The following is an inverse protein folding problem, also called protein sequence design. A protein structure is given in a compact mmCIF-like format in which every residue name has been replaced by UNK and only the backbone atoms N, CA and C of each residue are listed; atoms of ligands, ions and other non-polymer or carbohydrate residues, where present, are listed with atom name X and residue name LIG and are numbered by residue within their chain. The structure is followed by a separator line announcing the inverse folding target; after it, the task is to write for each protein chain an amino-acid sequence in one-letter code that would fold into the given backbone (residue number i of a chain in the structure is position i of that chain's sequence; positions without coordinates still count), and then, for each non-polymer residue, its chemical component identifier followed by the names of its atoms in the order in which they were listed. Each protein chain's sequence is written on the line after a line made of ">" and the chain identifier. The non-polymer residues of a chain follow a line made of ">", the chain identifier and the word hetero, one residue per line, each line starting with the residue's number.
data_IF_741998682414
#
_entry.id   IF_741998682414
#
_cell.length_a   1.000
_cell.length_b   1.000
_cell.length_c   1.000
_cell.angle_alpha   90.00
_cell.angle_beta   90.00
_cell.angle_gamma   90.00
#
_symmetry.space_group_name_H-M   'P 1'
#
loop_
_entity.id
_entity.type
_entity.pdbx_description
1 polymer ?
#
# COMPACT_ATOMS: atom_id res chain seq x y z
N UNK A 1 -29.89 41.27 8.70
CA UNK A 1 -30.25 40.96 7.23
C UNK A 1 -29.12 42.31 6.95
N UNK A 2 -28.82 42.03 5.97
CA UNK A 2 -27.83 43.17 5.16
C UNK A 2 -28.96 44.11 4.40
N UNK A 3 -28.69 45.42 5.10
CA UNK A 3 -29.48 47.01 4.73
C UNK A 3 -28.52 47.87 3.97
N UNK A 4 -29.41 48.06 2.66
CA UNK A 4 -28.94 48.79 1.77
C UNK A 4 -28.85 50.05 1.58
N UNK A 5 -27.81 51.11 1.75
CA UNK A 5 -27.67 52.36 1.85
C UNK A 5 -27.72 53.29 0.31
N UNK A 6 -28.11 54.30 0.06
CA UNK A 6 -28.19 54.94 -0.99
C UNK A 6 -27.00 55.80 -1.38
N UNK A 7 -26.22 55.48 -2.52
CA UNK A 7 -25.61 56.44 -2.87
C UNK A 7 -25.74 57.93 -3.48
N UNK A 8 -25.15 58.84 -3.47
CA UNK A 8 -24.91 60.18 -4.14
C UNK A 8 -25.37 60.01 -5.77
N UNK A 9 -25.15 58.87 -6.52
CA UNK A 9 -25.23 58.39 -7.75
C UNK A 9 -26.71 58.06 -8.15
N UNK A 10 -27.42 57.61 -6.61
CA UNK A 10 -28.97 57.57 -6.91
C UNK A 10 -29.02 55.58 -7.04
N UNK A 11 -28.11 55.17 -7.12
CA UNK A 11 -27.86 53.84 -6.94
C UNK A 11 -27.87 52.89 -5.68
N UNK A 12 -28.21 51.71 -5.23
CA UNK A 12 -28.36 50.97 -4.08
C UNK A 12 -26.92 50.16 -3.74
N UNK A 13 -26.50 50.34 -3.05
CA UNK A 13 -24.91 49.59 -2.44
C UNK A 13 -25.41 49.13 -0.58
N UNK A 14 -24.82 47.65 -0.71
CA UNK A 14 -25.04 47.11 0.32
C UNK A 14 -23.82 45.76 0.66
N UNK A 15 -23.30 46.05 2.08
CA UNK A 15 -21.85 45.91 2.24
C UNK A 15 -22.42 44.24 3.19
N UNK A 16 -21.76 42.89 2.88
CA UNK A 16 -21.69 42.19 3.75
C UNK A 16 -20.34 41.98 4.62
N UNK A 17 -20.12 41.38 5.76
CA UNK A 17 -18.87 40.91 6.74
C UNK A 17 -18.55 39.74 5.75
N UNK A 18 -16.90 39.39 5.22
CA UNK A 18 -16.32 38.60 4.36
C UNK A 18 -15.52 38.07 5.31
N UNK A 19 -15.10 38.44 6.36
CA UNK A 19 -13.61 37.82 7.35
C UNK A 19 -13.02 38.66 7.18
N UNK A 20 -11.95 38.04 7.38
CA UNK A 20 -10.50 39.35 8.19
C UNK A 20 -9.64 38.45 7.01
N UNK A 21 -8.87 39.42 6.62
CA UNK A 21 -7.99 39.52 5.53
C UNK A 21 -5.93 40.32 6.24
N UNK A 22 -5.31 39.64 5.68
CA UNK A 22 -4.12 39.97 6.60
C UNK A 22 -3.27 41.57 5.64
N UNK A 23 -3.19 42.23 6.23
CA UNK A 23 -2.47 43.68 5.34
C UNK A 23 -1.61 44.60 5.78
N UNK A 24 -0.10 44.38 5.82
CA UNK A 24 0.71 44.68 6.10
C UNK A 24 0.77 44.32 7.68
N UNK A 25 0.69 42.79 7.47
CA UNK A 25 0.79 42.07 9.22
C UNK A 25 -0.58 42.21 10.30
N UNK A 26 -1.36 43.36 9.78
CA UNK A 26 -2.52 43.22 10.48
C UNK A 26 -3.66 42.67 9.74
N UNK A 27 -4.41 41.85 11.02
CA UNK A 27 -5.53 41.52 10.76
C UNK A 27 -6.61 42.71 10.26
N UNK A 28 -7.30 43.08 8.83
CA UNK A 28 -8.52 43.58 8.57
C UNK A 28 -9.61 43.19 8.70
N UNK A 29 -10.70 43.25 8.72
CA UNK A 29 -11.80 42.93 8.38
C UNK A 29 -12.07 42.86 6.92
N UNK A 30 -12.61 41.97 6.47
CA UNK A 30 -12.86 42.55 4.74
C UNK A 30 -14.54 42.06 4.56
N UNK A 31 -14.87 43.34 3.66
CA UNK A 31 -16.33 43.34 3.14
C UNK A 31 -16.88 42.99 1.85
N UNK A 32 -18.10 42.70 1.33
CA UNK A 32 -17.97 42.12 0.06
C UNK A 32 -19.20 43.35 -0.11
N UNK A 33 -19.57 43.81 -1.52
CA UNK A 33 -19.68 44.91 -1.95
C UNK A 33 -21.07 44.75 -2.92
N UNK A 34 -22.25 45.08 -2.62
CA UNK A 34 -23.08 44.87 -3.77
C UNK A 34 -23.78 46.20 -4.17
N UNK A 35 -23.86 46.30 -5.27
CA UNK A 35 -24.92 47.51 -6.39
C UNK A 35 -25.97 47.62 -7.24
N UNK A 36 -26.57 48.35 -6.72
CA UNK A 36 -27.66 48.09 -7.87
C UNK A 36 -28.19 49.33 -8.57
N UNK A 37 -28.06 49.32 -9.62
CA UNK A 37 -28.28 51.22 -10.26
C UNK A 37 -29.60 51.44 -10.28
N UNK A 38 -30.98 50.53 -10.05
CA UNK A 38 -31.99 51.03 -9.96
C UNK A 38 -32.36 51.83 -8.82
N UNK A 39 -32.92 53.23 -9.05
CA UNK A 39 -32.76 54.01 -7.72
C UNK A 39 -34.38 54.06 -6.49
N UNK A 40 -34.91 52.97 -7.66
CA UNK A 40 -36.42 52.73 -6.82
C UNK A 40 -36.60 51.91 -5.64
N UNK A 41 -37.24 51.54 -5.07
CA UNK A 41 -37.39 50.79 -3.42
C UNK A 41 -37.68 49.06 -4.49
N UNK A 42 -37.21 48.82 -5.56
CA UNK A 42 -37.16 47.49 -6.05
C UNK A 42 -35.87 46.99 -5.97
N UNK A 43 -35.04 48.27 -6.51
CA UNK A 43 -33.50 48.30 -6.74
C UNK A 43 -32.98 47.96 -4.94
N UNK A 44 -33.45 48.65 -4.08
CA UNK A 44 -33.10 48.66 -2.82
C UNK A 44 -33.40 46.76 -2.14
N UNK A 45 -34.45 46.58 -2.60
CA UNK A 45 -34.54 44.96 -2.42
C UNK A 45 -33.77 44.21 -3.01
N UNK A 46 -33.62 44.33 -4.03
CA UNK A 46 -32.73 44.06 -5.40
C UNK A 46 -31.29 43.81 -4.49
N UNK A 47 -30.81 44.56 -4.03
CA UNK A 47 -29.27 44.71 -3.22
C UNK A 47 -29.55 44.01 -2.13
N UNK A 48 -30.51 44.37 -1.24
CA UNK A 48 -30.58 43.62 -0.17
C UNK A 48 -30.68 41.83 -0.29
N UNK A 49 -31.39 41.85 -0.94
CA UNK A 49 -31.80 40.60 -1.60
C UNK A 49 -30.25 39.65 -2.30
N UNK A 50 -29.48 40.24 -3.14
CA UNK A 50 -28.26 39.78 -3.04
C UNK A 50 -27.13 39.50 -1.93
N UNK A 51 -27.31 40.59 -1.79
CA UNK A 51 -26.49 40.49 -0.46
C UNK A 51 -26.82 39.30 0.92
N UNK A 52 -27.72 39.35 0.88
CA UNK A 52 -28.35 38.12 1.77
C UNK A 52 -28.16 36.69 1.32
N UNK A 53 -28.30 36.29 0.37
CA UNK A 53 -28.21 35.21 -0.53
C UNK A 53 -26.74 34.79 -0.81
N UNK A 54 -25.79 36.15 -0.62
CA UNK A 54 -24.15 35.85 -0.83
C UNK A 54 -24.03 35.51 1.05
N UNK A 55 -24.79 35.81 1.91
CA UNK A 55 -24.32 35.52 3.44
C UNK A 55 -24.31 34.45 3.76
N UNK A 56 -26.13 33.80 2.81
CA UNK A 56 -26.60 32.23 2.85
C UNK A 56 -26.08 31.26 2.25
N UNK A 57 -25.37 31.52 1.28
CA UNK A 57 -24.06 30.55 0.37
C UNK A 57 -23.30 30.35 1.10
N UNK A 58 -22.67 31.46 1.39
CA UNK A 58 -21.50 31.41 1.95
C UNK A 58 -21.08 30.69 3.62
N UNK A 59 -22.80 30.94 4.25
CA UNK A 59 -23.14 30.23 5.53
C UNK A 59 -22.94 28.55 5.12
N UNK A 60 -23.71 28.32 4.08
CA UNK A 60 -23.89 27.00 3.42
C UNK A 60 -22.55 26.16 3.04
N UNK A 61 -22.03 27.14 2.47
CA UNK A 61 -20.21 26.66 1.87
C UNK A 61 -19.59 26.11 3.07
N UNK A 62 -19.42 26.99 3.86
CA UNK A 62 -19.06 27.07 5.21
C UNK A 62 -19.08 25.73 6.26
N UNK A 63 -20.19 25.16 5.95
CA UNK A 63 -21.20 23.99 6.51
C UNK A 63 -20.86 22.86 5.64
N UNK A 64 -20.68 23.03 4.09
CA UNK A 64 -20.29 22.05 3.50
C UNK A 64 -19.09 21.21 3.52
N UNK A 65 -18.89 20.20 3.94
CA UNK A 65 -17.70 19.26 3.71
C UNK A 65 -17.76 18.42 2.73
N UNK A 66 -16.27 19.01 1.66
CA UNK A 66 -15.95 18.24 0.45
C UNK A 66 -15.42 16.32 0.65
N UNK A 67 -15.48 16.18 -0.18
CA UNK A 67 -14.54 15.07 -0.83
C UNK A 67 -12.91 15.06 0.20
N UNK A 68 -12.47 16.38 0.13
CA UNK A 68 -11.16 16.59 0.36
C UNK A 68 -11.29 16.60 2.35
N UNK A 69 -12.05 17.45 2.26
CA UNK A 69 -12.14 18.12 3.90
C UNK A 69 -12.22 16.35 4.85
N UNK A 70 -13.44 15.23 3.96
CA UNK A 70 -13.43 13.77 4.73
C UNK A 70 -12.04 13.04 4.64
N UNK A 71 -11.56 13.13 3.55
CA UNK A 71 -10.01 12.67 3.53
C UNK A 71 -9.27 12.99 4.16
N UNK A 72 -9.07 14.33 4.25
CA UNK A 72 -8.16 14.57 5.48
C UNK A 72 -8.45 14.62 6.74
N UNK A 73 -9.82 14.41 7.18
CA UNK A 73 -10.29 14.57 8.82
C UNK A 73 -10.29 13.15 8.91
N UNK A 74 -10.41 11.65 8.28
CA UNK A 74 -9.79 10.12 7.96
C UNK A 74 -8.73 10.48 8.10
N UNK A 75 -7.62 10.83 7.56
CA UNK A 75 -6.12 10.55 7.97
C UNK A 75 -5.81 11.20 9.01
N UNK A 76 -5.74 12.15 9.23
CA UNK A 76 -5.61 12.68 10.83
C UNK A 76 -6.56 11.97 11.96
N UNK A 77 -7.18 11.53 11.76
CA UNK A 77 -8.15 10.41 12.97
C UNK A 77 -7.27 9.51 13.47
N UNK A 78 -6.22 9.08 12.23
CA UNK A 78 -5.88 7.50 12.03
C UNK A 78 -3.84 7.98 12.09
N UNK A 79 -3.87 9.11 12.36
CA UNK A 79 -2.51 9.36 12.46
C UNK A 79 -1.51 9.19 13.70
N UNK A 80 -2.15 8.71 14.59
CA UNK A 80 -1.67 8.19 15.88
C UNK A 80 -1.86 6.79 16.02
N UNK A 81 -2.49 6.06 15.09
CA UNK A 81 -2.41 4.59 15.61
C UNK A 81 -2.21 4.05 13.88
N UNK A 82 -2.22 4.56 12.69
CA UNK A 82 -1.85 3.87 11.55
C UNK A 82 -0.20 3.94 11.52
N UNK A 83 0.35 3.31 10.96
CA UNK A 83 2.10 3.03 10.47
C UNK A 83 2.02 4.88 9.33
N UNK A 84 3.56 5.29 9.25
CA UNK A 84 3.88 6.81 8.61
C UNK A 84 3.91 6.57 7.73
N UNK A 85 4.62 5.39 6.84
CA UNK A 85 4.28 4.62 5.63
C UNK A 85 2.88 4.66 5.17
N UNK A 86 1.67 4.12 5.79
CA UNK A 86 0.58 4.19 5.13
C UNK A 86 -0.22 5.84 5.24
N UNK A 87 0.29 6.57 6.14
CA UNK A 87 -0.33 7.70 6.01
C UNK A 87 0.59 8.54 5.10
N UNK A 88 1.60 8.35 4.61
CA UNK A 88 2.58 8.80 3.87
C UNK A 88 1.35 8.41 2.13
N UNK A 89 1.32 7.26 2.24
CA UNK A 89 0.46 6.36 0.86
C UNK A 89 -1.24 6.99 0.94
N UNK A 90 -1.68 7.39 2.02
CA UNK A 90 -3.21 7.63 2.18
C UNK A 90 -3.24 9.26 1.58
N UNK A 91 -2.00 10.16 2.05
CA UNK A 91 -1.69 11.27 1.46
C UNK A 91 -1.55 11.72 0.05
N UNK A 92 -0.39 10.79 -0.56
CA UNK A 92 -0.29 10.50 -1.97
C UNK A 92 -1.59 10.09 -2.80
N UNK A 93 -2.61 8.87 -2.42
CA UNK A 93 -3.65 8.78 -2.87
C UNK A 93 -4.57 9.78 -3.16
N UNK A 94 -4.84 10.42 -1.72
CA UNK A 94 -5.49 12.20 -1.78
C UNK A 94 -5.56 12.79 -2.77
N UNK A 95 -3.93 12.97 -2.89
CA UNK A 95 -3.20 13.38 -4.05
C UNK A 95 -3.87 13.60 -5.48
N UNK A 96 -3.93 12.22 -6.03
CA UNK A 96 -3.39 11.74 -7.19
C UNK A 96 -4.51 11.63 -7.89
N UNK A 97 -5.61 10.73 -6.95
CA UNK A 97 -6.91 10.14 -7.45
C UNK A 97 -8.19 10.65 -7.08
N UNK A 98 -8.14 11.98 -6.73
CA UNK A 98 -9.62 12.81 -6.49
C UNK A 98 -9.79 13.73 -6.87
N UNK A 99 -9.47 14.48 -7.60
CA UNK A 99 -9.72 15.42 -8.31
C UNK A 99 -11.08 15.68 -9.20
N UNK A 100 -11.40 14.68 -9.43
CA UNK A 100 -12.60 14.75 -10.06
C UNK A 100 -14.18 15.11 -9.47
N UNK A 101 -13.57 14.37 -7.86
CA UNK A 101 -14.71 14.93 -6.82
C UNK A 101 -14.12 15.19 -5.86
N UNK A 102 -12.94 15.64 -5.49
CA UNK A 102 -12.59 16.53 -4.53
C UNK A 102 -13.43 17.08 -3.80
N UNK A 103 -13.57 18.64 -4.84
CA UNK A 103 -14.78 19.39 -4.13
C UNK A 103 -16.20 19.25 -3.93
N UNK A 104 -16.60 18.42 -4.69
CA UNK A 104 -17.73 17.59 -4.14
C UNK A 104 -18.41 17.39 -2.45
N UNK A 105 -19.41 17.99 -2.73
CA UNK A 105 -20.02 17.73 -1.40
C UNK A 105 -20.23 16.52 -0.83
N UNK A 106 -20.01 16.25 0.28
CA UNK A 106 -20.18 14.60 0.90
C UNK A 106 -21.59 14.29 0.93
N UNK A 107 -22.34 15.01 0.79
CA UNK A 107 -23.98 14.64 1.22
C UNK A 107 -24.76 14.52 -0.30
N UNK A 108 -24.55 14.94 -1.36
CA UNK A 108 -24.56 15.33 -2.52
C UNK A 108 -23.94 14.34 -3.41
N UNK A 109 -23.77 13.31 -2.95
CA UNK A 109 -22.69 11.69 -3.59
C UNK A 109 -24.01 11.04 -3.88
N UNK A 110 -24.29 10.89 -4.64
CA UNK A 110 -24.57 9.59 -5.85
C UNK A 110 -24.30 8.38 -5.99
N UNK A 111 -25.18 7.43 -6.18
CA UNK A 111 -24.56 6.11 -6.57
C UNK A 111 -24.18 6.68 -8.69
N UNK A 112 -24.79 7.38 -8.65
CA UNK A 112 -24.09 7.37 -10.12
C UNK A 112 -22.88 8.16 -10.34
N UNK A 113 -22.91 9.43 -9.83
CA UNK A 113 -21.69 10.20 -9.64
C UNK A 113 -20.62 9.57 -9.28
N UNK A 114 -20.81 8.75 -8.24
CA UNK A 114 -19.30 7.70 -7.37
C UNK A 114 -19.00 6.82 -8.79
N UNK A 115 -19.96 5.95 -9.41
CA UNK A 115 -20.13 5.17 -10.92
C UNK A 115 -18.87 5.45 -11.47
N UNK A 116 -19.40 6.72 -12.09
CA UNK A 116 -18.92 7.83 -13.05
C UNK A 116 -17.41 7.77 -12.99
N UNK A 117 -17.37 8.05 -11.80
CA UNK A 117 -15.67 8.77 -10.96
C UNK A 117 -14.85 7.08 -10.95
N UNK A 118 -15.52 6.06 -10.82
CA UNK A 118 -14.68 4.48 -11.10
C UNK A 118 -14.50 4.33 -11.93
N UNK A 119 -15.50 4.45 -12.93
CA UNK A 119 -15.19 4.11 -14.53
C UNK A 119 -14.51 4.68 -15.06
N UNK A 120 -13.71 6.35 -14.90
CA UNK A 120 -12.98 7.22 -15.27
C UNK A 120 -11.64 6.83 -14.36
N UNK A 121 -11.77 6.07 -13.66
CA UNK A 121 -9.92 5.80 -12.87
C UNK A 121 -9.82 4.52 -13.76
N UNK A 122 -10.84 3.60 -13.95
CA UNK A 122 -10.63 2.28 -14.14
C UNK A 122 -10.17 2.39 -15.80
N UNK A 123 -10.37 3.48 -16.85
CA UNK A 123 -10.06 3.70 -17.85
C UNK A 123 -8.41 3.88 -17.82
N UNK A 124 -7.79 4.80 -16.80
CA UNK A 124 -6.47 5.01 -16.94
C UNK A 124 -5.79 4.61 -15.78
N UNK A 125 -5.94 3.61 -14.60
CA UNK A 125 -5.57 2.76 -13.69
C UNK A 125 -5.85 1.49 -13.28
N UNK A 126 -4.79 0.82 -13.07
CA UNK A 126 -5.10 -0.58 -12.85
C UNK A 126 -6.57 -1.05 -11.98
N UNK A 127 -6.84 -2.04 -11.73
CA UNK A 127 -7.93 -3.05 -11.24
C UNK A 127 -7.56 -2.02 -9.59
N UNK A 128 -6.14 -3.10 -9.33
CA UNK A 128 -5.65 -3.12 -7.63
C UNK A 128 -5.62 -1.49 -7.76
N UNK A 129 -5.08 -0.63 -8.31
CA UNK A 129 -5.11 1.04 -8.12
C UNK A 129 -6.42 1.58 -7.76
N UNK A 130 -7.48 1.34 -8.45
CA UNK A 130 -8.50 1.38 -8.29
C UNK A 130 -9.17 1.14 -6.86
N UNK A 131 -8.96 -0.30 -6.80
CA UNK A 131 -9.25 -0.91 -4.92
C UNK A 131 -8.65 -0.21 -4.17
N UNK A 132 -7.54 0.06 -4.56
CA UNK A 132 -6.34 1.01 -3.09
C UNK A 132 -7.48 2.50 -2.93
N UNK A 133 -7.17 2.95 -4.16
CA UNK A 133 -8.48 4.22 -3.77
C UNK A 133 -9.42 3.80 -3.48
N UNK A 134 -10.42 3.25 -3.35
CA UNK A 134 -11.80 2.91 -3.06
C UNK A 134 -11.49 2.57 -1.59
N UNK A 135 -10.21 1.62 -1.39
CA UNK A 135 -10.26 1.63 0.02
C UNK A 135 -10.03 2.43 1.41
N UNK A 136 -9.62 3.91 0.85
CA UNK A 136 -9.43 5.15 1.40
C UNK A 136 -10.59 5.56 1.11
N UNK A 137 -11.12 5.77 0.11
CA UNK A 137 -12.23 6.48 0.24
C UNK A 137 -13.87 6.07 0.97
N UNK A 138 -14.01 5.05 0.81
CA UNK A 138 -15.10 4.18 1.26
C UNK A 138 -15.34 4.57 3.29
N UNK A 139 -14.52 4.03 3.68
CA UNK A 139 -13.96 4.63 5.60
C UNK A 139 -13.83 6.05 5.74
N UNK A 140 -13.28 6.88 4.88
CA UNK A 140 -13.50 8.50 5.06
C UNK A 140 -14.60 8.88 4.90
N UNK A 141 -16.01 8.46 3.83
CA UNK A 141 -17.18 8.52 3.96
C UNK A 141 -18.46 7.95 5.28
N UNK A 142 -17.79 6.89 5.38
CA UNK A 142 -18.65 6.14 6.69
C UNK A 142 -18.18 6.87 7.94
N UNK A 143 -17.01 7.48 8.44
CA UNK A 143 -16.52 8.82 9.24
C UNK A 143 -17.85 9.93 9.29
N UNK A 144 -18.37 10.12 8.53
CA UNK A 144 -19.13 11.19 8.26
C UNK A 144 -20.50 10.26 8.15
N UNK A 145 -20.37 9.40 8.18
CA UNK A 145 -22.26 8.88 7.93
C UNK A 145 -22.70 8.96 6.38
N UNK A 146 -21.90 8.61 5.49
CA UNK A 146 -21.87 9.12 4.27
C UNK A 146 -21.52 7.69 3.14
N UNK A 147 -22.82 6.87 2.81
CA UNK A 147 -22.48 5.54 2.58
C UNK A 147 -23.66 4.59 3.26
N UNK A 148 -24.07 3.23 2.77
CA UNK A 148 -22.87 2.22 2.17
C UNK A 148 -23.43 2.61 0.43
N UNK A 149 -21.94 2.78 -0.40
CA UNK A 149 -21.98 2.90 -1.86
C UNK A 149 -22.14 1.83 -2.95
N UNK A 150 -23.03 1.55 -3.61
CA UNK A 150 -23.38 0.46 -4.45
C UNK A 150 -22.82 0.47 -5.31
N UNK A 151 -21.48 -0.18 -5.76
CA UNK A 151 -20.93 0.53 -7.32
C UNK A 151 -20.41 -0.94 -7.44
N UNK A 152 -19.79 -1.05 -8.95
CA UNK A 152 -19.02 -1.94 -9.39
C UNK A 152 -17.91 -1.84 -9.74
N UNK A 153 -16.87 -2.27 -8.96
CA UNK A 153 -15.35 -2.15 -9.09
C UNK A 153 -14.79 -3.13 -10.07
N UNK A 154 -13.58 -2.43 -10.88
CA UNK A 154 -12.77 -3.43 -11.76
C UNK A 154 -12.51 -4.73 -11.40
N UNK A 155 -12.85 -5.61 -12.27
CA UNK A 155 -12.24 -7.18 -11.50
C UNK A 155 -11.04 -7.21 -11.43
N UNK A 156 -10.26 -7.81 -10.59
CA UNK A 156 -9.15 -8.13 -10.17
C UNK A 156 -8.61 -9.10 -11.17
N UNK A 157 -7.65 -8.97 -12.03
CA UNK A 157 -6.84 -10.47 -12.54
C UNK A 157 -6.23 -10.41 -11.13
N UNK A 158 -5.98 -11.77 -11.52
CA UNK A 158 -4.81 -11.99 -11.12
C UNK A 158 -3.53 -12.37 -11.85
N UNK A 159 -2.50 -11.49 -11.32
CA UNK A 159 -1.03 -11.43 -11.92
C UNK A 159 -0.33 -13.02 -12.15
N UNK A 160 0.22 -13.86 -13.09
CA UNK A 160 0.80 -14.94 -12.81
C UNK A 160 1.61 -14.73 -12.24
N UNK A 161 2.40 -14.71 -11.27
CA UNK A 161 3.27 -14.62 -10.37
C UNK A 161 4.19 -15.76 -10.70
N UNK A 162 5.11 -15.28 -11.68
CA UNK A 162 6.58 -16.09 -11.82
C UNK A 162 7.30 -16.46 -10.36
N UNK A 163 7.08 -17.78 -9.82
CA UNK A 163 8.14 -17.98 -9.12
C UNK A 163 9.54 -18.50 -9.59
N UNK A 164 10.89 -17.60 -8.86
CA UNK A 164 11.80 -18.19 -10.01
C UNK A 164 12.70 -19.79 -9.09
N UNK A 165 13.21 -20.84 -9.61
CA UNK A 165 13.36 -21.85 -9.45
C UNK A 165 15.05 -21.92 -8.80
N UNK A 166 15.19 -22.81 -8.99
CA UNK A 166 16.34 -23.12 -8.23
C UNK A 166 17.87 -22.53 -9.09
N UNK A 167 17.58 -23.02 -10.92
CA UNK A 167 18.66 -22.83 -11.26
C UNK A 167 18.65 -21.26 -11.76
N UNK A 168 17.49 -20.66 -11.65
CA UNK A 168 17.22 -18.99 -11.79
C UNK A 168 18.22 -17.78 -10.67
N UNK A 169 17.47 -18.52 -9.16
CA UNK A 169 18.43 -18.07 -8.31
C UNK A 169 19.96 -18.36 -8.35
N UNK A 170 20.63 -19.56 -8.72
CA UNK A 170 22.11 -19.48 -8.58
C UNK A 170 22.52 -18.65 -9.91
N UNK A 171 21.65 -18.71 -11.33
CA UNK A 171 22.47 -17.74 -12.24
C UNK A 171 22.19 -16.19 -11.94
N UNK A 172 21.12 -15.51 -11.27
CA UNK A 172 21.31 -14.71 -10.64
C UNK A 172 22.46 -14.54 -9.73
N UNK A 173 22.73 -15.15 -8.61
CA UNK A 173 23.80 -14.89 -7.83
C UNK A 173 25.39 -15.36 -8.67
N UNK A 174 25.31 -16.02 -9.72
CA UNK A 174 26.75 -15.89 -10.37
C UNK A 174 27.06 -14.86 -11.43
N UNK A 175 26.04 -14.02 -12.07
CA UNK A 175 26.01 -12.70 -12.48
C UNK A 175 25.91 -11.75 -11.51
N UNK A 176 25.73 -11.80 -10.20
CA UNK A 176 25.53 -10.67 -9.24
C UNK A 176 26.71 -10.23 -8.55
N UNK A 177 28.17 -9.64 -9.11
CA UNK A 177 29.16 -9.01 -8.63
C UNK A 177 29.10 -8.05 -7.04
N UNK A 178 28.32 -7.37 -7.19
CA UNK A 178 27.64 -6.48 -6.31
C UNK A 178 27.40 -7.30 -4.76
N UNK A 179 28.40 -7.17 -3.54
CA UNK A 179 28.05 -7.98 -2.44
C UNK A 179 27.05 -7.94 -1.55
N UNK A 180 26.70 -6.70 -1.76
CA UNK A 180 25.23 -5.97 -0.77
C UNK A 180 24.25 -6.36 -1.34
N UNK A 181 24.55 -6.35 -2.67
CA UNK A 181 23.13 -7.12 -3.24
C UNK A 181 22.87 -8.50 -3.66
N UNK A 182 23.92 -9.40 -3.53
CA UNK A 182 24.41 -10.72 -3.49
C UNK A 182 23.82 -11.27 -1.66
N UNK A 183 24.20 -10.28 -0.96
CA UNK A 183 23.67 -10.87 0.19
C UNK A 183 22.61 -10.55 0.55
N UNK A 184 21.89 -9.58 0.03
CA UNK A 184 20.55 -9.11 -0.18
C UNK A 184 19.60 -10.34 -0.55
N UNK A 185 20.44 -11.07 -2.03
CA UNK A 185 19.72 -12.19 -2.67
C UNK A 185 19.42 -13.55 -1.86
N UNK A 186 20.64 -13.43 -1.13
CA UNK A 186 20.87 -14.80 -0.30
C UNK A 186 19.80 -15.02 0.83
N UNK A 187 19.98 -13.52 1.85
CA UNK A 187 18.87 -13.45 2.99
C UNK A 187 17.21 -13.33 2.45
N UNK A 188 17.14 -13.20 1.44
CA UNK A 188 15.82 -12.98 0.65
C UNK A 188 15.04 -14.76 0.02
N UNK A 189 15.87 -15.55 -0.50
CA UNK A 189 15.76 -16.70 -1.23
C UNK A 189 16.18 -17.89 -0.22
N UNK A 190 17.35 -17.79 0.52
CA UNK A 190 17.64 -18.71 1.87
C UNK A 190 16.99 -18.40 3.29
N UNK A 191 16.88 -17.03 3.74
CA UNK A 191 16.15 -16.85 5.08
C UNK A 191 14.86 -16.04 4.93
N UNK A 192 14.19 -15.98 3.60
CA UNK A 192 12.63 -15.44 3.67
C UNK A 192 12.62 -14.07 4.31
N UNK A 193 13.80 -13.28 4.09
CA UNK A 193 13.67 -12.10 4.79
C UNK A 193 12.73 -10.98 3.93
N UNK A 194 11.97 -9.84 4.78
CA UNK A 194 11.77 -8.83 3.82
C UNK A 194 12.95 -7.79 3.54
N UNK A 195 12.65 -6.87 2.08
CA UNK A 195 14.13 -5.99 1.89
C UNK A 195 13.60 -5.01 2.79
N UNK A 196 12.93 -4.89 3.95
CA UNK A 196 12.77 -3.34 4.72
C UNK A 196 13.75 -4.09 5.94
N UNK A 197 13.74 -5.65 6.51
CA UNK A 197 14.63 -6.29 7.17
C UNK A 197 15.83 -6.43 7.31
N UNK A 198 16.00 -6.64 5.55
CA UNK A 198 17.41 -6.91 5.72
C UNK A 198 18.05 -5.53 5.10
N UNK A 199 17.55 -4.75 5.38
CA UNK A 199 18.31 -3.23 5.01
C UNK A 199 18.55 -2.52 6.38
N UNK A 200 18.16 -3.39 7.44
CA UNK A 200 17.91 -2.90 8.93
C UNK A 200 19.12 -3.89 9.35
N UNK A 201 19.53 -4.87 9.27
CA UNK A 201 20.55 -6.08 9.71
C UNK A 201 21.63 -5.17 10.17
N UNK A 202 22.04 -5.45 11.41
CA UNK A 202 23.55 -5.25 11.43
C UNK A 202 24.73 -6.29 12.00
N UNK A 203 25.56 -6.13 12.11
CA UNK A 203 26.73 -7.32 12.76
C UNK A 203 25.85 -8.52 13.79
N UNK A 204 25.43 -7.40 14.72
CA UNK A 204 24.97 -8.06 15.96
C UNK A 204 23.74 -8.95 15.43
N UNK A 205 23.19 -9.15 14.30
CA UNK A 205 21.94 -9.68 14.63
C UNK A 205 21.84 -11.14 13.82
N UNK A 206 23.52 -10.99 13.34
CA UNK A 206 24.12 -12.44 12.71
C UNK A 206 24.64 -13.75 14.15
N UNK A 207 23.76 -14.75 13.85
CA UNK A 207 24.32 -15.60 14.80
C UNK A 207 24.95 -16.59 13.93
N UNK A 208 25.23 -18.01 15.00
CA UNK A 208 25.83 -19.00 14.34
C UNK A 208 24.59 -20.18 13.46
N UNK A 209 23.28 -19.54 13.80
CA UNK A 209 22.32 -20.70 13.23
C UNK A 209 21.73 -19.84 12.27
N UNK A 210 21.55 -18.44 11.94
CA UNK A 210 20.24 -17.59 11.46
C UNK A 210 20.75 -16.14 11.80
N UNK A 211 19.77 -15.11 11.42
CA UNK A 211 19.87 -13.97 12.04
C UNK A 211 18.54 -13.70 12.71
N UNK A 212 18.68 -12.93 13.70
CA UNK A 212 17.68 -11.85 14.38
C UNK A 212 17.05 -10.88 13.56
N UNK A 213 15.51 -11.46 13.44
CA UNK A 213 14.53 -9.90 12.63
C UNK A 213 13.93 -9.35 13.41
N UNK A 214 14.24 -8.27 14.08
CA UNK A 214 13.73 -7.65 15.26
C UNK A 214 13.19 -5.81 14.87
N UNK A 215 14.01 -5.54 13.80
CA UNK A 215 13.98 -4.26 13.19
C UNK A 215 13.41 -4.29 11.34
N UNK A 216 13.07 -3.25 11.23
CA UNK A 216 13.12 -2.50 9.73
C UNK A 216 13.46 -1.20 9.54
N UNK A 217 14.19 -0.94 8.39
CA UNK A 217 14.23 0.23 7.55
C UNK A 217 12.91 0.92 6.99
N UNK A 218 12.36 1.31 7.83
CA UNK A 218 10.85 2.21 6.77
C UNK A 218 11.32 3.97 6.53
N UNK A 219 10.71 4.65 5.82
CA UNK A 219 10.28 5.85 5.69
C UNK A 219 9.71 6.36 6.95
N UNK A 220 10.10 7.33 7.51
CA UNK A 220 9.13 8.24 8.05
C UNK A 220 8.21 9.51 7.23
N UNK A 221 7.11 9.80 8.17
CA UNK A 221 6.55 10.70 7.41
C UNK A 221 7.43 12.41 6.56
N UNK A 222 8.49 12.21 6.83
CA UNK A 222 9.87 13.52 6.23
C UNK A 222 10.22 12.84 5.27
N UNK A 223 9.71 11.98 5.31
CA UNK A 223 10.97 10.38 3.84
C UNK A 223 12.35 10.29 4.37
N UNK A 224 12.41 10.04 5.97
CA UNK A 224 13.49 10.18 6.38
C UNK A 224 14.02 8.72 6.25
N UNK A 225 14.92 7.97 6.40
CA UNK A 225 15.22 6.15 6.54
C UNK A 225 15.76 6.21 8.28
N UNK A 226 14.25 5.37 8.50
CA UNK A 226 14.25 4.91 10.51
C UNK A 226 14.38 3.93 10.76
N UNK A 227 15.03 3.64 11.59
CA UNK A 227 15.13 2.06 12.12
C UNK A 227 13.53 2.05 13.29
N UNK A 228 12.69 0.78 12.66
CA UNK A 228 11.12 0.98 13.30
C UNK A 228 11.55 -0.84 14.15
N UNK A 229 11.21 -0.34 15.04
CA UNK A 229 11.18 -1.75 15.90
C UNK A 229 9.78 -2.48 15.57
N UNK A 230 9.23 -3.63 15.74
CA UNK A 230 8.04 -4.65 15.53
C UNK A 230 7.11 -3.97 16.74
N UNK A 231 5.98 -3.40 16.93
CA UNK A 231 5.25 -3.33 17.96
C UNK A 231 4.82 -4.39 18.43
N UNK A 232 5.27 -5.77 18.12
CA UNK A 232 4.86 -7.26 18.94
C UNK A 232 5.84 -7.75 18.81
N UNK A 233 6.05 -8.78 20.20
CA UNK A 233 7.11 -9.60 20.37
C UNK A 233 7.15 -11.02 19.29
N UNK A 234 5.80 -11.23 18.77
CA UNK A 234 5.54 -12.24 17.53
C UNK A 234 6.32 -11.35 15.96
N UNK A 235 6.63 -10.69 16.19
CA UNK A 235 6.79 -9.79 14.89
C UNK A 235 8.45 -9.70 15.36
N UNK A 236 9.34 -10.60 16.11
CA UNK A 236 11.04 -11.00 16.49
C UNK A 236 10.66 -12.46 16.21
N UNK A 237 12.06 -12.58 15.29
CA UNK A 237 12.01 -13.73 14.81
C UNK A 237 13.36 -14.05 14.51
N UNK A 238 13.59 -15.50 14.88
CA UNK A 238 15.18 -15.99 14.22
C UNK A 238 14.43 -16.51 13.22
N UNK A 239 15.71 -16.30 11.80
CA UNK A 239 15.16 -16.87 10.63
C UNK A 239 16.84 -17.65 10.43
N UNK A 240 16.59 -19.13 10.04
CA UNK A 240 17.39 -20.23 10.34
C UNK A 240 17.98 -19.69 8.77
N UNK A 241 19.37 -19.84 8.62
CA UNK A 241 20.20 -19.55 7.11
C UNK A 241 20.97 -20.96 7.20
N UNK A 242 21.48 -21.27 6.09
CA UNK A 242 22.59 -22.26 5.33
C UNK A 242 24.20 -21.39 5.60
N UNK A 243 24.59 -22.05 6.44
CA UNK A 243 26.24 -21.17 6.79
C UNK A 243 26.72 -20.73 5.68
N UNK A 244 26.79 -20.89 4.43
CA UNK A 244 27.75 -20.43 3.70
C UNK A 244 26.72 -18.98 3.27
N UNK A 245 25.78 -18.56 3.79
CA UNK A 245 25.26 -17.54 3.76
C UNK A 245 25.54 -16.69 5.43
N UNK A 246 25.97 -16.90 6.09
CA UNK A 246 26.04 -16.82 7.12
C UNK A 246 27.81 -16.45 7.71
N UNK A 247 28.82 -17.03 6.52
CA UNK A 247 30.01 -16.96 6.59
C UNK A 247 30.18 -15.34 5.59
N UNK A 248 29.19 -15.64 4.35
CA UNK A 248 29.56 -14.53 3.46
C UNK A 248 29.08 -13.01 4.38
N UNK A 249 28.28 -12.94 5.37
CA UNK A 249 27.41 -11.66 6.14
C UNK A 249 28.37 -11.51 6.96
N UNK A 250 29.50 -12.40 7.70
CA UNK A 250 30.26 -12.07 8.12
C UNK A 250 31.43 -11.60 7.62
N UNK A 251 31.98 -12.07 6.84
CA UNK A 251 33.07 -11.25 5.71
C UNK A 251 32.35 -10.00 5.28
N UNK A 252 31.05 -9.31 5.31
CA UNK A 252 31.14 -8.25 4.61
C UNK A 252 31.19 -7.00 6.12
N UNK A 253 32.11 -6.15 5.45
CA UNK A 253 32.04 -4.67 6.15
C UNK A 253 30.88 -4.09 6.23
N UNK A 254 30.31 -4.38 7.24
CA UNK A 254 29.28 -2.35 7.37
C UNK A 254 29.24 -1.61 7.15
N UNK A 255 28.60 -0.98 6.74
CA UNK A 255 28.59 0.73 6.21
C UNK A 255 28.78 1.38 7.12
N UNK A 256 29.16 2.75 6.82
CA UNK A 256 29.54 3.79 8.36
C UNK A 256 28.10 3.80 8.76
N UNK A 257 26.81 3.66 8.29
CA UNK A 257 25.98 3.14 9.57
C UNK A 257 25.19 2.20 10.31
N UNK A 258 26.78 1.50 9.95
CA UNK A 258 26.85 0.15 10.86
C UNK A 258 26.02 -1.22 10.52
N UNK A 259 25.14 -0.76 9.29
CA UNK A 259 24.26 -1.52 8.81
C UNK A 259 24.94 -2.85 7.54
N UNK A 260 24.93 -4.26 7.53
CA UNK A 260 24.99 -4.92 6.40
C UNK A 260 25.18 -4.09 5.13
N UNK A 261 23.91 -3.37 4.97
CA UNK A 261 23.77 -2.87 3.62
C UNK A 261 23.24 -1.40 3.84
N UNK A 262 24.04 -1.25 3.31
CA UNK A 262 24.38 0.37 3.42
C UNK A 262 23.47 1.57 3.08
N UNK A 263 22.83 0.88 1.79
CA UNK A 263 21.81 2.11 0.98
C UNK A 263 20.59 1.50 1.25
N UNK A 264 19.33 2.02 0.77
CA UNK A 264 18.06 2.36 1.36
C UNK A 264 17.66 1.02 0.65
N UNK A 265 16.42 0.74 1.27
CA UNK A 265 15.04 -0.26 0.19
C UNK A 265 15.00 0.23 -0.84
N UNK A 266 14.71 0.92 -0.92
CA UNK A 266 14.76 1.75 -2.60
C UNK A 266 15.88 1.78 -3.10
N UNK A 267 16.93 2.24 -3.11
CA UNK A 267 17.92 1.91 -3.38
C UNK A 267 18.82 0.39 -3.91
N UNK A 268 18.65 -0.46 -2.96
CA UNK A 268 18.96 -1.72 -3.00
C UNK A 268 18.11 -2.72 -4.08
N UNK A 269 16.41 -2.18 -4.11
CA UNK A 269 15.65 -2.60 -5.09
C UNK A 269 16.00 -2.12 -6.08
N UNK A 270 16.08 -0.69 -6.64
CA UNK A 270 16.53 -0.37 -8.44
C UNK A 270 18.06 -0.83 -8.58
N UNK A 271 19.05 -1.71 -7.42
CA UNK A 271 20.28 -2.36 -7.92
C UNK A 271 19.50 -3.58 -8.34
N UNK A 272 18.63 -4.48 -7.48
CA UNK A 272 18.14 -6.07 -8.00
C UNK A 272 17.31 -5.77 -9.13
N UNK A 273 16.49 -4.61 -9.75
CA UNK A 273 16.16 -4.88 -11.25
C UNK A 273 17.02 -3.86 -11.82
N UNK A 274 17.93 -3.61 -12.01
CA UNK A 274 19.12 -3.83 -12.76
C UNK A 274 19.71 -5.07 -13.23
N UNK A 275 20.09 -5.57 -12.10
CA UNK A 275 20.68 -6.86 -12.55
C UNK A 275 20.03 -7.63 -13.16
N UNK A 276 18.50 -8.11 -12.53
CA UNK A 276 17.44 -8.71 -13.25
C UNK A 276 17.34 -8.36 -14.65
N UNK A 277 17.17 -7.08 -15.23
CA UNK A 277 17.18 -7.12 -16.39
C UNK A 277 18.53 -7.31 -17.13
N UNK A 278 19.67 -7.69 -16.59
CA UNK A 278 21.04 -7.73 -17.32
C UNK A 278 21.38 -9.38 -17.43
N UNK A 279 21.11 -10.07 -16.06
CA UNK A 279 21.42 -11.55 -16.15
C UNK A 279 20.52 -12.98 -17.23
N UNK A 280 20.25 -12.40 -17.81
CA UNK A 280 20.01 -13.33 -18.73
C UNK A 280 18.97 -14.79 -18.59
N UNK A 281 18.48 -14.34 -17.86
CA UNK A 281 17.20 -15.64 -17.00
C UNK A 281 16.07 -14.28 -16.90
N UNK A 282 14.79 -15.26 -16.59
CA UNK A 282 13.30 -14.78 -16.24
C UNK A 282 13.71 -13.44 -15.57
N UNK A 283 12.41 -12.53 -15.65
CA UNK A 283 12.08 -11.33 -14.28
C UNK A 283 11.24 -11.73 -13.68
N UNK A 284 11.57 -11.12 -12.24
CA UNK A 284 11.03 -11.64 -10.75
C UNK A 284 11.47 -10.53 -10.29
N UNK A 285 10.53 -10.44 -8.95
CA UNK A 285 10.73 -9.44 -8.00
C UNK A 285 11.38 -9.88 -7.06
N UNK A 286 12.24 -9.13 -6.48
CA UNK A 286 13.36 -9.34 -4.86
C UNK A 286 12.40 -9.74 -3.70
N UNK A 287 10.97 -9.50 -3.76
CA UNK A 287 10.03 -10.23 -2.75
C UNK A 287 9.26 -11.60 -3.91
N UNK A 288 9.50 -12.19 -5.00
CA UNK A 288 9.40 -13.41 -5.12
C UNK A 288 10.48 -14.06 -4.92
N UNK A 289 11.82 -13.89 -4.14
CA UNK A 289 13.02 -14.71 -3.66
C UNK A 289 12.24 -15.06 -2.73
N UNK A 290 10.82 -14.68 -1.28
CA UNK A 290 10.35 -15.07 -0.55
C UNK A 290 9.25 -16.17 -1.20
N UNK A 291 9.07 -16.20 -1.94
CA UNK A 291 7.81 -17.21 -2.32
C UNK A 291 9.08 -18.24 -2.89
N UNK A 292 10.41 -18.14 -3.64
CA UNK A 292 11.11 -19.08 -4.16
C UNK A 292 11.32 -19.86 -2.65
N UNK A 293 11.39 -19.36 -1.45
CA UNK A 293 11.48 -20.03 -0.21
C UNK A 293 10.36 -21.00 0.07
N UNK A 294 9.29 -20.30 0.18
CA UNK A 294 7.89 -21.33 0.80
C UNK A 294 7.95 -22.13 -0.67
N UNK A 295 8.41 -22.25 -2.00
CA UNK A 295 8.40 -23.15 -2.94
C UNK A 295 8.93 -24.62 -2.31
N UNK A 296 10.22 -24.11 -2.02
CA UNK A 296 11.33 -24.72 -1.74
C UNK A 296 11.13 -25.58 -0.27
N UNK A 297 10.32 -24.96 0.58
CA UNK A 297 9.93 -25.45 2.17
C UNK A 297 8.88 -26.00 1.70
N UNK A 298 8.13 -25.93 0.83
CA UNK A 298 7.08 -27.20 0.38
C UNK A 298 7.58 -28.41 -0.81
N UNK A 299 8.34 -28.32 -1.37
CA UNK A 299 8.80 -29.16 -2.27
C UNK A 299 9.92 -30.32 -1.43
N UNK A 300 10.50 -29.91 0.00
CA UNK A 300 11.21 -30.48 0.94
C UNK A 300 9.88 -30.90 1.97
N UNK A 301 8.60 -30.84 1.57
CA UNK A 301 7.74 -31.24 3.01
C UNK A 301 8.24 -30.81 3.96
N UNK A 302 8.75 -29.96 3.91
CA UNK A 302 8.61 -28.93 5.85
C UNK A 302 7.22 -28.42 5.79
N UNK A 303 6.81 -28.76 7.24
CA UNK A 303 5.90 -28.32 7.64
C UNK A 303 5.27 -27.05 7.70
N UNK A 304 3.64 -26.49 7.37
CA UNK A 304 3.82 -25.06 7.02
C UNK A 304 4.33 -23.93 8.29
N UNK A 305 4.07 -24.50 9.51
CA UNK A 305 4.41 -23.96 10.34
C UNK A 305 5.58 -23.51 10.59
N UNK A 306 6.81 -24.02 10.02
CA UNK A 306 7.57 -23.73 10.56
C UNK A 306 8.64 -22.72 9.18
N UNK A 307 7.73 -23.12 8.07
CA UNK A 307 8.10 -21.73 6.84
C UNK A 307 6.96 -20.67 7.05
N UNK A 308 6.40 -20.18 8.12
CA UNK A 308 5.46 -19.28 8.44
C UNK A 308 6.26 -18.84 9.54
N UNK A 309 7.12 -19.78 10.48
CA UNK A 309 7.62 -18.86 11.80
C UNK A 309 8.91 -18.43 11.01
N UNK A 310 9.81 -18.84 10.37
CA UNK A 310 10.72 -18.36 9.60
C UNK A 310 10.88 -17.40 8.89
N UNK A 311 9.68 -17.28 8.14
CA UNK A 311 9.65 -16.01 7.30
C UNK A 311 8.97 -14.85 7.89
N UNK A 312 7.86 -15.00 8.98
CA UNK A 312 7.41 -14.26 9.46
C UNK A 312 5.69 -14.21 9.02
N UNK A 313 5.47 -14.81 8.72
CA UNK A 313 4.55 -14.97 7.84
C UNK A 313 3.02 -15.19 9.52
N UNK A 314 1.72 -14.45 9.14
CA UNK A 314 0.74 -14.63 9.79
C UNK A 314 0.24 -16.49 9.93
N UNK A 315 -0.36 -17.00 10.49
CA UNK A 315 -1.87 -18.17 10.41
C UNK A 315 -2.67 -18.17 9.57
N UNK A 316 -3.36 -17.14 9.04
CA UNK A 316 -3.81 -16.85 7.95
C UNK A 316 -3.63 -16.07 6.68
N UNK A 317 -2.49 -15.78 6.92
CA UNK A 317 -1.85 -15.26 5.45
C UNK A 317 -2.38 -15.37 3.85
N UNK A 318 -3.11 -14.97 3.62
CA UNK A 318 -3.50 -15.37 2.32
C UNK A 318 -2.09 -15.39 1.06
N UNK A 319 -1.51 -14.68 0.86
CA UNK A 319 -0.28 -14.84 0.69
C UNK A 319 0.52 -16.16 0.30
N UNK A 320 0.61 -16.58 1.20
CA UNK A 320 1.00 -18.19 1.84
C UNK A 320 0.23 -18.96 1.24
N UNK A 321 -1.28 -18.94 0.94
CA UNK A 321 -2.10 -19.92 0.47
C UNK A 321 -2.05 -19.86 -0.94
N UNK A 322 -1.68 -18.61 -1.60
CA UNK A 322 -1.95 -18.39 -3.24
C UNK A 322 -0.40 -19.11 -3.63
N UNK A 323 0.47 -18.80 -2.83
CA UNK A 323 2.06 -19.38 -3.34
C UNK A 323 1.99 -20.88 -3.22
N UNK A 324 1.55 -21.56 -2.29
CA UNK A 324 1.19 -23.06 -1.93
C UNK A 324 0.45 -23.70 -3.03
N UNK A 325 -0.88 -22.86 -3.52
CA UNK A 325 -1.21 -23.33 -4.74
C UNK A 325 -0.88 -23.41 -6.08
N UNK A 326 -0.55 -22.25 -6.06
CA UNK A 326 0.97 -21.96 -7.52
C UNK A 326 1.75 -23.20 -7.74
N UNK A 327 2.35 -23.56 -6.32
CA UNK A 327 3.53 -24.07 -6.47
C UNK A 327 2.84 -26.01 -6.50
N UNK A 328 1.63 -26.09 -6.33
CA UNK A 328 1.11 -27.21 -6.34
C UNK A 328 0.88 -27.84 -7.44
N UNK A 329 0.92 -26.79 -9.15
CA UNK A 329 0.91 -27.42 -9.92
C UNK A 329 1.95 -28.70 -10.70
N UNK A 330 3.17 -28.55 -9.95
CA UNK A 330 4.36 -29.12 -10.78
C UNK A 330 4.56 -30.45 -9.68
N UNK A 331 4.71 -29.49 -8.28
CA UNK A 331 4.75 -31.17 -7.39
C UNK A 331 3.39 -32.45 -7.36
N UNK A 332 2.25 -31.48 -7.63
CA UNK A 332 0.84 -32.49 -7.79
C UNK A 332 0.88 -33.41 -8.89
N UNK A 333 1.99 -33.33 -9.78
CA UNK A 333 1.91 -33.75 -11.18
C UNK A 333 3.20 -35.43 -10.46
N UNK A 334 4.18 -34.79 -9.83
CA UNK A 334 5.07 -35.65 -9.12
C UNK A 334 4.39 -36.89 -8.06
N UNK A 335 3.37 -35.98 -7.48
CA UNK A 335 2.92 -36.97 -6.22
C UNK A 335 1.56 -37.27 -6.81
N UNK A 336 0.93 -37.21 -7.60
CA UNK A 336 -0.17 -37.68 -8.39
C UNK A 336 0.57 -39.37 -8.60
N UNK A 337 1.87 -39.09 -9.06
CA UNK A 337 2.71 -40.10 -10.02
C UNK A 337 3.14 -41.46 -8.43
N UNK A 338 3.53 -40.55 -7.47
CA UNK A 338 3.99 -41.29 -6.21
C UNK A 338 2.70 -41.90 -5.77
N UNK A 339 1.19 -41.29 -5.75
CA UNK A 339 0.35 -41.59 -5.51
C UNK A 339 -0.10 -42.89 -6.20
N UNK A 340 -0.32 -42.97 -7.51
CA UNK A 340 -0.65 -43.91 -8.71
C UNK A 340 0.17 -44.85 -8.71
N UNK A 341 1.64 -44.60 -8.44
CA UNK A 341 2.80 -46.05 -8.36
C UNK A 341 2.31 -47.46 -7.02
N UNK A 342 2.20 -46.62 -5.85
CA UNK A 342 1.95 -46.58 -4.54
C UNK A 342 0.45 -47.78 -4.64
N UNK A 343 -0.65 -46.62 -5.56
CA UNK A 343 -1.79 -47.79 -4.96
C UNK A 343 -1.58 -48.70 -6.09
N UNK A 344 -1.44 -48.89 -7.14
CA UNK A 344 -0.56 -50.03 -8.26
C UNK A 344 -0.23 -51.29 -7.52
N UNK A 345 1.38 -50.98 -6.32
CA UNK A 345 1.70 -51.94 -5.78
C UNK A 345 0.60 -52.98 -5.13
N UNK A 346 -0.21 -51.74 -3.56
CA UNK A 346 -1.16 -52.52 -3.39
C UNK A 346 -2.15 -52.91 -4.05
N UNK A 347 -3.07 -53.10 -5.41
CA UNK A 347 -3.31 -53.66 -6.35
C UNK A 347 -2.82 -54.84 -6.39
N UNK A 348 -1.64 -55.03 -7.24
CA UNK A 348 -0.71 -55.96 -7.44
C UNK A 348 -0.80 -57.04 -6.67
N UNK A 349 -0.12 -56.30 -4.66
CA UNK A 349 -0.70 -57.30 -3.70
C UNK A 349 -1.83 -57.85 -2.97
N UNK A 350 -2.82 -56.96 -3.50
CA UNK A 350 -4.22 -57.74 -3.67
C UNK A 350 -4.39 -59.08 -4.26
N UNK A 351 -4.20 -58.81 -5.57
CA UNK A 351 -4.86 -59.94 -7.22
C UNK A 351 -3.47 -60.66 -6.47
N UNK A 352 -1.91 -60.77 -6.60
CA UNK A 352 -1.56 -62.26 -5.85
C UNK A 352 -1.47 -62.73 -4.76
N UNK A 353 -2.59 -62.06 -3.50
CA UNK A 353 -3.23 -62.50 -2.73
C UNK A 353 -4.14 -63.70 -3.00
N UNK A 354 -5.30 -63.11 -3.88
CA UNK A 354 -6.58 -63.78 -4.35
C UNK A 354 -5.91 -65.43 -5.18
N UNK A 355 -4.72 -64.73 -5.91
CA UNK A 355 -4.12 -66.16 -6.77
C UNK A 355 -3.71 -67.36 -5.94
N UNK A 356 -2.75 -66.83 -4.28
CA UNK A 356 -2.61 -67.71 -3.59
C UNK A 356 -3.62 -68.61 -2.89
N UNK A 357 -4.86 -68.19 -2.96
CA UNK A 357 -6.21 -68.43 -2.11
C UNK A 357 -7.01 -69.30 -3.05
N UNK A 358 -6.92 -69.31 -4.24
CA UNK A 358 -7.44 -70.46 -5.26
C UNK A 358 -6.61 -71.31 -5.70
#
# INVERSE_FOLDING_TARGET
>A
MPTAKKLPSGSWHCTVFAGYQIVDGKKKRKYESFTCDDPSDRGKKACEKAAADWALDRKERARRKTVDDALRGYIDSKATVLSPSTLVNYERVKKNYFDDIRERDITKLDRQTIQTWISGLSARYSPKTVRNVWGLFVPAMDMFGVGPFKVTLPRAEDPELYTPSDADVRQLLSYVKDKELRLTIMLAAYGSLRRSEICALTPQDITDTGVTVNKALVQNEYREWVIKVPKTKASTRHADLPLFVLDYAKELKPGENGRLISCSPQSIERRFQRAIACYGGPHFRLHDLRHYYVSVSHALGIPEEYTMRNGGWKKESRVMREVYRDVLTDIDRENRERLRAHFSIVQNDMQNKKRRTS
#
